data_IF_570670797947
#
_entry.id   IF_570670797947
#
_cell.length_a   1.000
_cell.length_b   1.000
_cell.length_c   1.000
_cell.angle_alpha   90.00
_cell.angle_beta   90.00
_cell.angle_gamma   90.00
#
_symmetry.space_group_name_H-M   'P 1'
#
loop_
_entity.id
_entity.type
_entity.pdbx_description
1 polymer ?
#
# COMPACT_ATOMS: atom_id res chain seq x y z
N UNK A 1 -7.98 33.74 14.23
CA UNK A 1 -8.65 33.21 12.94
C UNK A 1 -8.25 31.89 12.73
N UNK A 2 -6.67 31.82 12.85
CA UNK A 2 -5.71 30.37 12.33
C UNK A 2 -6.22 29.36 14.11
N UNK A 3 -6.23 29.53 15.23
CA UNK A 3 -6.21 28.56 16.21
C UNK A 3 -8.07 28.07 16.17
N UNK A 4 -8.63 28.90 15.46
CA UNK A 4 -10.35 28.42 15.48
C UNK A 4 -10.13 27.16 13.83
N UNK A 5 -9.32 27.21 13.39
CA UNK A 5 -9.04 26.97 11.83
C UNK A 5 -8.72 25.28 12.54
N UNK A 6 -7.68 25.02 12.86
CA UNK A 6 -6.72 24.39 13.99
C UNK A 6 -7.63 23.10 14.72
N UNK A 7 -8.34 23.90 15.47
CA UNK A 7 -9.14 23.03 16.27
C UNK A 7 -10.60 22.37 15.59
N UNK A 8 -11.15 23.23 14.38
CA UNK A 8 -11.86 22.55 13.76
C UNK A 8 -11.60 21.43 12.80
N UNK A 9 -10.22 21.67 12.52
CA UNK A 9 -9.60 20.30 11.80
C UNK A 9 -9.09 19.09 12.31
N UNK A 10 -8.92 19.35 14.03
CA UNK A 10 -8.97 18.47 14.60
C UNK A 10 -10.02 17.74 15.53
N UNK A 11 -10.64 18.24 15.30
CA UNK A 11 -11.92 17.78 15.99
C UNK A 11 -12.67 17.08 14.67
N UNK A 12 -12.51 17.29 13.54
CA UNK A 12 -13.22 16.72 12.48
C UNK A 12 -12.33 15.56 12.08
N UNK A 13 -11.22 15.62 12.02
CA UNK A 13 -10.26 14.16 11.90
C UNK A 13 -10.48 13.08 12.93
N UNK A 14 -10.89 13.65 14.32
CA UNK A 14 -11.14 12.97 15.65
C UNK A 14 -12.63 12.21 15.54
N UNK A 15 -13.44 12.75 14.30
CA UNK A 15 -14.75 12.16 14.54
C UNK A 15 -14.87 11.25 13.56
N UNK A 16 -14.24 11.27 12.10
CA UNK A 16 -14.09 9.96 11.35
C UNK A 16 -13.02 8.87 11.70
N UNK A 17 -12.30 8.86 13.38
CA UNK A 17 -12.02 7.76 13.45
C UNK A 17 -12.57 6.52 13.99
N UNK A 18 -13.56 5.74 13.50
CA UNK A 18 -13.70 4.27 13.81
C UNK A 18 -12.72 3.31 14.12
N UNK A 19 -12.26 2.71 14.85
CA UNK A 19 -11.67 2.31 15.36
C UNK A 19 -12.02 0.55 15.21
N UNK A 20 -11.26 -0.13 13.70
CA UNK A 20 -11.72 -1.85 13.53
C UNK A 20 -11.03 -2.16 14.15
N UNK A 21 -11.84 -3.59 15.01
CA UNK A 21 -11.05 -4.47 15.99
C UNK A 21 -11.65 -5.44 14.67
N UNK A 22 -10.42 -6.05 14.27
CA UNK A 22 -10.31 -7.77 13.68
C UNK A 22 -9.68 -8.39 14.42
N UNK A 23 -10.73 -9.41 14.94
CA UNK A 23 -10.09 -10.90 15.85
C UNK A 23 -10.62 -11.96 15.28
N UNK A 24 -9.30 -12.19 14.17
CA UNK A 24 -9.28 -13.58 13.07
C UNK A 24 -8.80 -14.57 13.93
N UNK A 25 -9.47 -15.86 14.08
CA UNK A 25 -8.53 -16.78 14.03
C UNK A 25 -7.25 -17.10 13.38
N UNK A 26 -6.62 -17.28 14.36
CA UNK A 26 -5.15 -17.74 13.90
C UNK A 26 -4.84 -19.07 13.54
N UNK A 27 -5.01 -19.60 12.24
CA UNK A 27 -4.64 -21.11 11.88
C UNK A 27 -3.27 -21.04 11.59
N UNK A 28 -2.46 -21.80 12.22
CA UNK A 28 -1.26 -22.10 12.32
C UNK A 28 -1.28 -22.95 11.17
N UNK A 29 -0.81 -22.97 9.57
CA UNK A 29 -0.74 -23.91 8.82
C UNK A 29 0.80 -23.72 9.05
N UNK A 30 1.45 -25.14 9.22
CA UNK A 30 2.80 -25.77 9.15
C UNK A 30 2.59 -26.10 7.32
N UNK A 31 3.44 -25.00 6.95
CA UNK A 31 3.50 -25.73 5.48
C UNK A 31 5.17 -26.31 5.72
N UNK A 32 4.93 -27.65 5.70
CA UNK A 32 6.12 -28.79 5.72
C UNK A 32 6.25 -29.17 4.21
N UNK A 33 7.53 -27.75 3.92
CA UNK A 33 8.10 -27.93 2.49
C UNK A 33 8.88 -29.09 2.49
N UNK A 34 8.68 -30.71 2.14
CA UNK A 34 9.88 -31.42 1.82
C UNK A 34 10.85 -30.94 0.65
N UNK A 35 11.79 -30.20 1.24
CA UNK A 35 13.15 -30.02 0.26
C UNK A 35 13.85 -31.21 0.58
N UNK A 36 13.81 -32.23 -0.77
CA UNK A 36 14.68 -33.00 -0.80
C UNK A 36 16.21 -32.29 -1.39
N UNK A 37 17.18 -32.18 -0.94
CA UNK A 37 18.06 -32.00 -1.15
C UNK A 37 19.42 -33.63 -1.35
N UNK A 38 20.11 -33.60 -2.08
CA UNK A 38 20.57 -34.87 -2.39
C UNK A 38 22.07 -35.07 -1.11
N UNK A 39 22.45 -34.50 -0.55
CA UNK A 39 23.23 -34.91 0.07
C UNK A 39 23.33 -34.34 1.59
N UNK A 40 23.20 -34.89 2.95
CA UNK A 40 22.83 -34.60 4.04
C UNK A 40 23.77 -33.53 4.63
N UNK A 41 23.32 -31.90 5.18
CA UNK A 41 23.39 -31.46 6.62
C UNK A 41 22.69 -29.74 6.73
N UNK A 42 21.88 -30.20 7.94
CA UNK A 42 20.88 -29.04 8.56
C UNK A 42 21.03 -27.74 7.60
N UNK A 43 19.52 -27.41 7.54
CA UNK A 43 19.49 -25.32 8.35
C UNK A 43 18.00 -25.73 7.72
N UNK A 44 17.35 -25.77 9.48
CA UNK A 44 15.92 -25.44 9.71
C UNK A 44 15.48 -23.86 9.46
N UNK A 45 15.54 -23.07 8.67
CA UNK A 45 15.05 -22.17 8.23
C UNK A 45 13.49 -21.59 8.33
N UNK A 46 13.05 -21.75 9.93
CA UNK A 46 11.73 -21.40 10.11
C UNK A 46 11.75 -19.93 9.77
N UNK A 47 10.79 -19.73 8.16
CA UNK A 47 10.19 -18.59 7.90
C UNK A 47 8.75 -18.61 8.13
N UNK A 48 8.12 -18.90 9.29
CA UNK A 48 6.52 -18.72 9.23
C UNK A 48 6.15 -17.27 8.38
N UNK A 49 5.64 -17.71 7.10
CA UNK A 49 5.08 -17.08 6.41
C UNK A 49 3.16 -16.97 7.11
N UNK A 50 3.20 -16.02 8.23
CA UNK A 50 1.96 -16.13 9.10
C UNK A 50 0.60 -15.31 8.02
N UNK A 51 0.34 -16.67 6.98
CA UNK A 51 -0.80 -16.16 6.18
C UNK A 51 -2.13 -15.97 6.91
N UNK A 52 -2.72 -14.63 7.19
CA UNK A 52 -3.62 -14.60 7.62
C UNK A 52 -4.74 -14.81 6.55
N UNK A 53 -5.98 -14.95 7.02
CA UNK A 53 -6.87 -14.63 5.80
C UNK A 53 -7.27 -13.26 5.51
N UNK A 54 -7.14 -12.43 6.00
CA UNK A 54 -7.36 -10.86 6.15
C UNK A 54 -5.93 -10.36 5.40
N UNK A 55 -4.95 -11.18 5.20
CA UNK A 55 -3.46 -10.28 4.58
C UNK A 55 -4.19 -10.10 3.36
N UNK A 56 -4.37 -8.90 2.91
CA UNK A 56 -4.94 -8.31 1.52
C UNK A 56 -4.06 -9.01 0.34
N UNK A 57 -4.94 -9.91 -0.49
CA UNK A 57 -3.92 -10.26 -1.85
C UNK A 57 -3.29 -9.71 -2.95
N UNK A 58 -2.79 -8.10 -2.45
CA UNK A 58 -2.79 -7.33 -2.86
C UNK A 58 -0.42 -7.60 -2.63
N UNK A 59 0.29 -7.27 -3.31
CA UNK A 59 1.46 -7.33 -3.54
C UNK A 59 1.96 -5.85 -2.24
N UNK A 60 2.68 -6.53 -1.76
CA UNK A 60 3.05 -5.28 -0.71
C UNK A 60 3.80 -3.68 -1.23
N UNK A 61 4.52 -3.30 -2.34
CA UNK A 61 4.19 -2.53 -3.49
C UNK A 61 3.08 -1.95 -3.87
N UNK A 62 1.74 -2.58 -4.01
CA UNK A 62 0.63 -2.13 -4.58
C UNK A 62 -0.04 -1.63 -2.97
N UNK A 63 -0.03 -2.14 -1.71
CA UNK A 63 -0.45 -1.73 -0.36
C UNK A 63 0.92 -0.70 -0.35
N UNK A 64 1.28 -0.61 -0.77
CA UNK A 64 2.45 1.21 -0.31
C UNK A 64 1.81 1.86 -1.22
N UNK A 65 1.93 1.38 -2.69
CA UNK A 65 1.03 2.24 -3.55
C UNK A 65 -0.02 3.36 -3.47
N UNK A 66 -0.76 2.32 -2.94
CA UNK A 66 -2.15 2.67 -2.43
C UNK A 66 -2.17 4.01 -1.26
N UNK A 67 -1.49 3.54 -0.29
CA UNK A 67 -1.54 4.11 0.60
C UNK A 67 -0.71 5.33 0.39
N UNK A 68 0.38 5.77 -0.56
CA UNK A 68 0.49 6.99 -0.41
C UNK A 68 -0.01 7.61 -1.70
N UNK A 69 -0.99 6.93 -2.44
CA UNK A 69 -2.28 7.76 -3.26
C UNK A 69 -2.72 8.31 -2.11
N UNK A 70 -3.49 7.65 -1.43
CA UNK A 70 -4.81 8.60 -0.19
C UNK A 70 -3.76 9.44 0.28
N UNK A 71 -2.95 9.49 1.30
CA UNK A 71 -2.39 10.14 1.82
C UNK A 71 -1.12 11.50 1.07
N UNK A 72 -0.69 11.23 0.42
CA UNK A 72 0.52 11.99 -0.30
C UNK A 72 -0.05 12.21 -2.12
N UNK A 73 -1.15 12.00 -1.99
CA UNK A 73 -1.71 12.31 -3.86
C UNK A 73 -1.26 13.21 -4.40
N UNK A 74 -1.21 14.90 -3.93
CA UNK A 74 -0.61 16.12 -4.99
C UNK A 74 0.71 15.67 -4.67
N UNK A 75 1.55 15.16 -4.14
CA UNK A 75 2.87 14.79 -4.53
C UNK A 75 3.66 14.01 -5.51
N UNK A 76 2.56 13.59 -6.07
CA UNK A 76 2.72 12.30 -6.87
C UNK A 76 3.38 11.30 -6.59
N UNK A 77 3.39 11.20 -5.09
CA UNK A 77 4.31 9.83 -3.99
C UNK A 77 4.08 8.54 -4.60
N UNK A 78 2.99 8.04 -4.86
CA UNK A 78 2.59 6.61 -5.54
C UNK A 78 3.21 6.41 -6.81
N UNK A 79 3.30 7.35 -7.53
CA UNK A 79 4.49 7.74 -8.94
C UNK A 79 5.95 7.00 -9.11
N UNK A 80 6.72 8.25 -8.05
CA UNK A 80 8.08 8.48 -7.04
C UNK A 80 8.48 6.93 -6.96
N UNK A 81 7.27 6.22 -5.97
CA UNK A 81 7.82 4.88 -5.44
C UNK A 81 7.50 3.97 -6.14
N UNK A 82 6.75 3.88 -7.44
CA UNK A 82 6.84 2.86 -8.75
C UNK A 82 7.51 3.21 -9.86
N UNK A 83 9.06 4.29 -9.29
CA UNK A 83 9.60 4.31 -9.84
C UNK A 83 9.52 4.88 -11.57
N UNK A 84 8.24 5.76 -11.88
CA UNK A 84 8.21 6.36 -13.03
C UNK A 84 8.64 7.28 -13.73
N UNK A 85 8.74 7.85 -14.76
CA UNK A 85 9.96 8.81 -15.65
C UNK A 85 9.86 9.96 -14.36
N UNK A 86 10.83 10.94 -14.37
CA UNK A 86 10.79 11.83 -13.85
C UNK A 86 10.07 13.16 -14.87
N UNK A 87 10.06 13.02 -15.94
CA UNK A 87 9.35 13.96 -16.54
C UNK A 87 7.78 13.46 -16.30
N UNK A 88 6.96 12.69 -16.42
CA UNK A 88 5.72 12.35 -16.05
C UNK A 88 5.44 12.89 -14.88
N UNK A 89 6.60 12.58 -13.42
CA UNK A 89 5.94 12.63 -12.16
C UNK A 89 6.07 14.13 -11.88
N UNK A 90 6.69 15.47 -12.66
CA UNK A 90 6.75 16.61 -12.97
C UNK A 90 5.26 17.25 -13.82
N UNK A 91 5.10 16.46 -14.37
CA UNK A 91 4.15 16.85 -15.44
C UNK A 91 2.58 16.56 -14.16
N UNK A 92 2.75 15.30 -13.78
CA UNK A 92 1.56 15.44 -13.09
C UNK A 92 1.28 16.28 -12.19
N UNK A 93 2.81 16.98 -11.12
CA UNK A 93 2.76 17.66 -10.09
C UNK A 93 1.96 19.06 -10.60
N UNK A 94 2.61 19.43 -11.92
CA UNK A 94 2.41 20.90 -12.75
C UNK A 94 0.84 20.97 -12.45
N UNK A 95 0.47 19.58 -13.55
CA UNK A 95 -1.10 19.59 -13.48
C UNK A 95 -2.19 19.45 -12.28
N UNK A 96 -1.33 19.27 -11.11
CA UNK A 96 -2.51 19.22 -9.94
C UNK A 96 -3.00 17.74 -10.59
N UNK A 97 -2.25 16.75 -10.54
CA UNK A 97 -2.94 15.64 -11.04
C UNK A 97 -3.86 15.63 -11.96
N UNK A 98 -3.94 16.48 -13.01
CA UNK A 98 -4.79 16.09 -14.27
C UNK A 98 -6.50 16.29 -14.37
N UNK A 99 -6.96 17.47 -13.04
CA UNK A 99 -7.83 17.62 -12.49
C UNK A 99 -8.76 16.21 -12.11
N UNK A 100 -7.98 15.37 -11.91
CA UNK A 100 -8.27 13.89 -10.87
C UNK A 100 -8.34 12.61 -12.51
N UNK A 101 -8.67 13.31 -13.16
CA UNK A 101 -8.20 12.33 -14.04
C UNK A 101 -6.67 11.13 -14.36
N UNK A 102 -5.88 11.77 -13.98
CA UNK A 102 -4.90 11.11 -14.01
C UNK A 102 -4.27 10.32 -12.29
N UNK A 103 -5.65 10.48 -11.53
CA UNK A 103 -5.77 10.23 -10.15
C UNK A 103 -6.59 8.82 -10.18
N UNK A 104 -7.93 9.16 -11.32
CA UNK A 104 -8.25 7.70 -11.60
C UNK A 104 -7.55 6.56 -12.39
N UNK A 105 -6.99 6.73 -13.25
CA UNK A 105 -6.22 5.76 -13.93
C UNK A 105 -5.67 5.34 -12.99
N UNK A 106 -4.43 6.31 -12.35
CA UNK A 106 -3.58 5.65 -11.54
C UNK A 106 -3.56 5.02 -10.33
N UNK A 107 -5.25 5.02 -9.57
CA UNK A 107 -6.12 4.37 -9.19
C UNK A 107 -6.70 3.10 -9.55
N UNK A 108 -6.78 2.81 -10.64
CA UNK A 108 -7.32 1.57 -11.54
C UNK A 108 -5.63 0.49 -11.56
N UNK A 109 -5.05 1.49 -11.80
CA UNK A 109 -3.74 0.40 -12.15
C UNK A 109 -2.88 0.25 -10.84
N UNK A 110 -2.84 0.99 -9.94
CA UNK A 110 -2.38 0.14 -8.88
C UNK A 110 -3.11 -0.74 -7.92
N UNK A 111 -5.20 -0.84 -8.66
CA UNK A 111 -5.36 -1.41 -7.79
C UNK A 111 -5.76 -2.94 -8.64
N UNK A 112 -5.38 -2.96 -9.62
CA UNK A 112 -4.94 -3.86 -10.70
C UNK A 112 -3.67 -4.58 -10.99
N UNK A 113 -2.76 -4.16 -10.38
CA UNK A 113 -1.10 -4.53 -10.03
C UNK A 113 -0.73 -4.82 -11.58
N UNK A 114 -1.28 -3.66 -12.32
CA UNK A 114 -0.74 -3.26 -13.80
C UNK A 114 -0.24 -1.75 -13.83
N UNK A 115 1.29 -2.26 -13.11
CA UNK A 115 1.74 -0.52 -13.21
C UNK A 115 3.39 -0.58 -13.69
N UNK A 116 3.41 -1.18 -15.13
CA UNK A 116 4.38 -1.48 -15.62
C UNK A 116 5.55 -0.17 -15.99
N UNK A 117 4.28 0.92 -15.54
CA UNK A 117 5.10 2.37 -15.57
C UNK A 117 4.77 3.63 -15.04
N UNK A 118 3.24 3.09 -14.85
CA UNK A 118 1.83 4.59 -13.87
C UNK A 118 2.69 5.17 -14.43
#
# INVERSE_FOLDING_TARGET
MKTKLTLVLMSLFMMIGSFAYASFPVERQVTTKVVQLENGTTMEETSTSLTTPAAVVWSEDQTIATLLFVFLWPFAAHRWFLRSPIGWNILFILTFGGLGIWALVDLIDILTGNYPGL
#
